data_IF_252444846438
#
_entry.id   IF_252444846438
#
_cell.length_a   1.000
_cell.length_b   1.000
_cell.length_c   1.000
_cell.angle_alpha   90.00
_cell.angle_beta   90.00
_cell.angle_gamma   90.00
#
_symmetry.space_group_name_H-M   'P 1'
#
loop_
_entity.id
_entity.type
_entity.pdbx_description
1 polymer ?
#
# COMPACT_ATOMS: atom_id res chain seq x y z
N UNK A 1 -8.16 66.40 -18.91
CA UNK A 1 -6.93 66.08 -17.59
C UNK A 1 -8.07 65.46 -16.69
N UNK A 2 -8.19 64.51 -15.92
CA UNK A 2 -7.76 63.20 -16.03
C UNK A 2 -8.57 62.12 -15.75
N UNK A 3 -9.45 61.33 -16.34
CA UNK A 3 -10.12 59.98 -15.28
C UNK A 3 -9.31 59.28 -14.92
N UNK A 4 -8.65 58.45 -14.14
CA UNK A 4 -7.93 57.92 -13.83
C UNK A 4 -7.49 57.42 -12.43
N UNK A 5 -8.22 56.69 -11.53
CA UNK A 5 -7.94 56.40 -10.45
C UNK A 5 -9.16 55.51 -9.67
N UNK A 6 -9.95 54.91 -10.74
CA UNK A 6 -11.31 54.14 -10.18
C UNK A 6 -11.39 53.15 -11.12
N UNK A 7 -9.55 52.39 -11.23
CA UNK A 7 -10.13 50.79 -11.81
C UNK A 7 -9.29 50.03 -10.68
N UNK A 8 -8.20 50.46 -9.85
CA UNK A 8 -7.60 49.25 -9.26
C UNK A 8 -8.49 48.85 -7.76
N UNK A 9 -9.73 48.76 -7.84
CA UNK A 9 -10.38 47.98 -6.54
C UNK A 9 -11.20 46.67 -6.81
N UNK A 10 -10.79 46.42 -7.89
CA UNK A 10 -12.17 45.44 -8.39
C UNK A 10 -11.30 44.12 -8.61
N UNK A 11 -9.88 43.88 -8.61
CA UNK A 11 -9.24 42.57 -8.66
C UNK A 11 -8.91 41.85 -7.44
N UNK A 12 -9.28 42.41 -6.15
CA UNK A 12 -9.30 41.89 -5.20
C UNK A 12 -9.85 40.79 -4.47
N UNK A 13 -10.87 40.33 -5.42
CA UNK A 13 -12.01 39.38 -4.58
C UNK A 13 -12.48 38.15 -5.64
N UNK A 14 -10.90 37.82 -6.18
CA UNK A 14 -11.02 36.08 -6.65
C UNK A 14 -10.22 35.16 -6.03
N UNK A 15 -9.67 35.92 -4.59
CA UNK A 15 -8.68 34.75 -4.03
C UNK A 15 -9.87 33.71 -2.80
N UNK A 16 -10.94 33.67 -2.81
CA UNK A 16 -11.52 32.83 -2.14
C UNK A 16 -12.48 31.64 -2.79
N UNK A 17 -11.60 30.75 -3.20
CA UNK A 17 -11.96 29.12 -2.96
C UNK A 17 -10.66 28.49 -3.39
N UNK A 18 -9.66 28.83 -2.18
CA UNK A 18 -8.97 27.34 -2.08
C UNK A 18 -9.77 26.22 -1.48
N UNK A 19 -10.70 25.38 -2.15
CA UNK A 19 -11.44 24.42 -1.83
C UNK A 19 -10.51 23.65 -0.95
N UNK A 20 -11.36 23.37 0.55
CA UNK A 20 -10.50 22.25 1.33
C UNK A 20 -10.80 21.21 0.36
N UNK A 21 -9.91 20.38 -0.08
CA UNK A 21 -9.57 19.24 -0.44
C UNK A 21 -9.94 18.09 0.67
N UNK A 22 -11.09 18.24 0.78
CA UNK A 22 -11.38 16.70 1.63
C UNK A 22 -10.66 15.50 0.79
N UNK A 23 -9.46 14.94 1.54
CA UNK A 23 -9.21 14.28 0.87
C UNK A 23 -10.45 12.44 1.13
N UNK A 24 -11.35 12.65 0.40
CA UNK A 24 -12.50 12.23 0.90
C UNK A 24 -12.13 10.67 0.08
N UNK A 25 -11.61 9.59 1.19
CA UNK A 25 -11.14 8.69 1.12
C UNK A 25 -12.16 7.74 0.08
N UNK A 26 -11.45 7.55 -1.24
CA UNK A 26 -11.97 7.34 -2.55
C UNK A 26 -12.49 5.53 -2.25
N UNK A 27 -12.48 4.96 -1.69
CA UNK A 27 -12.22 3.71 -1.54
C UNK A 27 -14.00 3.18 -0.04
N UNK A 28 -13.62 3.95 0.90
CA UNK A 28 -14.35 3.78 1.93
C UNK A 28 -15.79 4.19 1.57
N UNK A 29 -16.59 4.83 0.73
CA UNK A 29 -17.56 4.82 -0.02
C UNK A 29 -18.20 4.43 -0.97
N UNK A 30 -17.17 3.16 -1.12
CA UNK A 30 -17.39 2.51 -3.06
C UNK A 30 -18.35 1.31 -2.46
N UNK A 31 -19.00 0.60 -3.26
CA UNK A 31 -20.20 -0.17 -2.92
C UNK A 31 -19.10 -1.78 -2.75
N UNK A 32 -19.47 -2.36 -2.04
CA UNK A 32 -18.41 -3.90 -1.57
C UNK A 32 -19.42 -5.11 -2.53
N UNK A 33 -18.25 -5.64 -3.61
CA UNK A 33 -18.70 -6.44 -4.16
C UNK A 33 -18.20 -7.36 -3.95
N UNK A 34 -18.63 -8.75 -3.79
CA UNK A 34 -18.18 -10.21 -3.20
C UNK A 34 -18.77 -11.61 -4.55
N UNK A 35 -17.74 -12.39 -4.88
CA UNK A 35 -17.88 -13.36 -5.43
C UNK A 35 -16.97 -14.70 -4.39
N UNK A 36 -17.87 -15.43 -4.44
CA UNK A 36 -17.59 -16.59 -4.15
C UNK A 36 -18.54 -17.79 -4.38
N UNK A 37 -18.17 -19.20 -4.15
CA UNK A 37 -18.60 -20.56 -4.54
C UNK A 37 -20.45 -20.25 -3.92
N UNK A 38 -20.04 -19.86 -2.51
CA UNK A 38 -21.41 -20.12 -1.66
C UNK A 38 -21.26 -18.82 -0.51
N UNK A 39 -22.44 -18.31 -0.74
CA UNK A 39 -22.96 -17.56 0.70
C UNK A 39 -23.55 -17.83 1.97
N UNK A 40 -23.51 -17.74 3.16
CA UNK A 40 -24.45 -17.97 3.94
C UNK A 40 -25.03 -16.25 4.97
N UNK A 41 -26.16 -15.88 4.79
CA UNK A 41 -26.22 -14.65 5.59
C UNK A 41 -27.43 -14.79 7.00
N UNK A 42 -26.74 -14.14 7.81
CA UNK A 42 -27.99 -14.56 9.14
C UNK A 42 -27.86 -12.80 9.54
N UNK A 43 -29.46 -12.39 9.10
CA UNK A 43 -29.73 -11.16 9.64
C UNK A 43 -30.19 -10.56 11.10
N UNK A 44 -30.37 -11.83 11.93
CA UNK A 44 -30.51 -11.27 13.16
C UNK A 44 -29.39 -11.24 13.49
N UNK A 45 -27.58 -11.76 13.29
CA UNK A 45 -26.30 -11.73 13.89
C UNK A 45 -25.71 -10.32 13.06
N UNK A 46 -26.71 -10.05 11.90
CA UNK A 46 -25.89 -9.09 10.65
C UNK A 46 -24.22 -9.60 10.50
N UNK A 47 -24.41 -10.81 9.84
CA UNK A 47 -23.04 -11.48 9.79
C UNK A 47 -23.35 -12.51 8.33
N UNK A 48 -22.39 -12.40 7.43
CA UNK A 48 -22.33 -12.35 6.32
C UNK A 48 -21.27 -13.73 6.23
N UNK A 49 -20.98 -15.01 5.92
CA UNK A 49 -19.71 -15.83 5.33
C UNK A 49 -19.75 -16.57 4.13
N UNK A 50 -18.94 -15.61 3.35
CA UNK A 50 -18.41 -16.30 2.10
C UNK A 50 -17.63 -17.81 2.08
N UNK A 51 -17.90 -18.19 0.90
CA UNK A 51 -16.79 -19.44 1.24
C UNK A 51 -16.55 -20.40 -0.56
N UNK A 52 -15.01 -20.18 -0.71
CA UNK A 52 -14.80 -21.17 -1.75
C UNK A 52 -14.13 -19.76 -2.95
N UNK A 53 -13.20 -19.79 -3.06
CA UNK A 53 -12.56 -19.14 -4.51
C UNK A 53 -13.23 -17.14 -4.19
N UNK A 54 -12.93 -17.10 -3.06
CA UNK A 54 -13.55 -15.77 -2.50
C UNK A 54 -12.51 -14.53 -3.09
N UNK A 55 -13.28 -13.48 -3.63
CA UNK A 55 -12.71 -12.30 -4.21
C UNK A 55 -13.72 -10.86 -3.87
N UNK A 56 -13.57 -9.95 -3.05
CA UNK A 56 -13.67 -9.15 -2.67
C UNK A 56 -13.50 -7.96 -3.03
N UNK A 57 -13.76 -6.88 -3.77
CA UNK A 57 -13.26 -5.88 -4.13
C UNK A 57 -14.15 -4.31 -3.64
N UNK A 58 -13.47 -3.45 -3.29
CA UNK A 58 -14.70 -2.25 -2.87
C UNK A 58 -13.64 -0.78 -3.48
N UNK A 59 -14.19 -0.08 -4.52
CA UNK A 59 -12.79 1.00 -4.85
C UNK A 59 -11.79 0.28 -5.54
N UNK A 60 -10.91 0.36 -5.47
CA UNK A 60 -9.55 0.13 -4.86
C UNK A 60 -9.02 -1.02 -4.21
N UNK A 61 -9.30 -1.13 -3.57
CA UNK A 61 -9.56 -2.78 -2.20
C UNK A 61 -9.80 -3.97 -2.85
N UNK A 62 -8.85 -4.82 -3.12
CA UNK A 62 -8.80 -6.29 -3.56
C UNK A 62 -8.65 -7.07 -2.17
N UNK A 63 -9.69 -7.88 -2.05
CA UNK A 63 -9.52 -9.09 -0.94
C UNK A 63 -9.58 -10.21 -1.95
N UNK A 64 -8.47 -11.51 -1.58
CA UNK A 64 -8.55 -12.53 -1.70
C UNK A 64 -8.57 -13.34 -0.69
N UNK A 65 -9.23 -14.99 -0.44
CA UNK A 65 -8.93 -16.13 0.20
C UNK A 65 -10.36 -17.21 -0.08
N UNK A 66 -9.79 -17.90 1.19
CA UNK A 66 -10.96 -19.26 0.70
C UNK A 66 -12.23 -19.18 1.48
N UNK A 67 -12.23 -18.27 2.59
CA UNK A 67 -13.23 -18.17 3.40
C UNK A 67 -13.59 -16.04 3.85
N UNK A 68 -14.44 -15.48 3.68
CA UNK A 68 -14.71 -13.76 3.89
C UNK A 68 -15.67 -14.27 4.93
N UNK A 69 -15.20 -13.57 6.21
CA UNK A 69 -16.62 -13.81 7.44
C UNK A 69 -16.72 -12.34 7.64
N UNK A 70 -17.87 -11.43 7.34
CA UNK A 70 -18.54 -9.81 6.44
C UNK A 70 -19.58 -9.85 8.51
N UNK A 71 -18.86 -8.58 9.07
CA UNK A 71 -20.25 -8.47 10.46
C UNK A 71 -20.10 -7.00 9.88
N UNK A 72 -21.32 -6.25 10.05
CA UNK A 72 -21.73 -4.74 10.38
C UNK A 72 -22.11 -4.53 11.81
N UNK A 73 -21.80 -3.09 12.30
CA UNK A 73 -22.12 -3.28 13.28
C UNK A 73 -22.94 -2.17 13.80
N UNK A 74 -23.73 -1.94 14.69
CA UNK A 74 -25.35 -0.65 15.20
C UNK A 74 -25.07 0.47 13.96
N UNK A 75 -23.57 0.89 13.76
CA UNK A 75 -23.18 2.13 13.29
C UNK A 75 -23.38 2.06 11.34
N UNK A 76 -23.30 0.95 11.15
CA UNK A 76 -23.55 0.24 9.57
C UNK A 76 -21.74 0.34 9.29
N UNK A 77 -20.73 0.79 9.89
CA UNK A 77 -19.19 -0.42 9.81
C UNK A 77 -19.58 -1.51 9.38
N UNK A 78 -18.51 -1.95 8.69
CA UNK A 78 -18.52 -3.38 8.28
C UNK A 78 -16.93 -3.63 8.26
N UNK A 79 -16.74 -5.35 9.28
CA UNK A 79 -15.26 -5.80 9.39
C UNK A 79 -15.59 -6.72 8.65
N UNK A 80 -14.48 -7.15 7.80
CA UNK A 80 -14.64 -8.52 7.14
C UNK A 80 -12.83 -9.21 7.94
N UNK A 81 -12.68 -10.50 7.88
CA UNK A 81 -11.86 -11.37 8.41
C UNK A 81 -12.29 -12.53 6.92
N UNK A 82 -10.85 -12.29 6.39
CA UNK A 82 -10.46 -13.04 4.79
C UNK A 82 -9.05 -14.57 5.92
N UNK A 83 -9.83 -15.59 5.60
CA UNK A 83 -9.27 -16.88 6.05
C UNK A 83 -8.76 -17.21 3.95
N UNK A 84 -7.28 -17.79 4.17
CA UNK A 84 -6.63 -18.55 3.07
C UNK A 84 -6.96 -19.71 3.51
N UNK A 85 -6.37 -20.64 2.35
CA UNK A 85 -6.58 -21.84 2.84
C UNK A 85 -5.50 -22.23 3.20
N UNK A 86 -5.82 -23.68 3.97
CA UNK A 86 -4.46 -24.36 5.11
C UNK A 86 -3.07 -24.72 4.22
N UNK A 87 -2.40 -24.19 4.86
CA UNK A 87 -0.64 -23.83 4.39
C UNK A 87 -0.59 -22.20 3.47
N UNK A 88 -1.75 -22.04 2.95
CA UNK A 88 -1.99 -21.00 1.49
C UNK A 88 -1.92 -19.67 2.90
N UNK A 89 -1.84 -18.32 1.68
CA UNK A 89 -2.20 -17.00 2.44
C UNK A 89 -3.50 -16.14 1.61
N UNK A 90 -4.19 -15.32 2.26
CA UNK A 90 -4.87 -14.54 1.59
C UNK A 90 -4.23 -13.34 1.30
N UNK A 91 -4.85 -12.69 0.43
CA UNK A 91 -3.93 -11.66 -0.35
C UNK A 91 -5.26 -10.24 -0.26
N UNK A 92 -4.24 -9.23 0.19
CA UNK A 92 -4.99 -7.84 0.20
C UNK A 92 -4.22 -7.02 -0.79
N UNK A 93 -5.10 -6.13 -1.49
CA UNK A 93 -4.26 -4.95 -2.33
C UNK A 93 -4.88 -3.70 -2.13
N UNK A 94 -4.63 -2.44 -1.88
CA UNK A 94 -4.90 -1.07 -2.29
C UNK A 94 -4.17 -0.39 -3.00
N UNK A 95 -5.14 0.68 -3.46
CA UNK A 95 -4.06 1.84 -4.30
C UNK A 95 -3.82 3.12 -3.27
N UNK A 96 -3.06 3.67 -2.62
CA UNK A 96 -2.86 4.69 -1.96
C UNK A 96 -3.57 6.18 -2.25
N UNK A 97 -3.86 6.97 -1.44
CA UNK A 97 -3.98 8.43 -1.73
C UNK A 97 -2.93 8.90 -2.17
N UNK A 98 -2.58 9.07 -3.21
CA UNK A 98 -1.46 10.18 -3.47
C UNK A 98 -1.60 11.40 -4.05
N UNK A 99 -0.72 12.20 -3.67
CA UNK A 99 -1.21 13.79 -4.18
C UNK A 99 -1.58 13.86 -5.93
N UNK A 100 -2.14 14.51 -6.59
CA UNK A 100 -2.24 14.81 -7.76
C UNK A 100 -1.37 14.90 -8.81
N UNK A 101 -0.86 13.86 -9.33
CA UNK A 101 0.16 13.95 -10.45
C UNK A 101 1.72 13.27 -9.41
N UNK A 102 1.24 12.62 -8.33
CA UNK A 102 2.20 11.55 -7.44
C UNK A 102 2.19 10.45 -8.67
N UNK A 103 3.57 9.58 -8.36
CA UNK A 103 3.45 8.09 -8.58
C UNK A 103 2.33 7.55 -8.10
N UNK A 104 1.57 6.13 -8.78
CA UNK A 104 0.79 5.45 -8.19
C UNK A 104 1.60 4.68 -7.10
N UNK A 105 0.55 5.26 -6.27
CA UNK A 105 1.53 4.08 -4.64
C UNK A 105 0.31 2.95 -4.75
N UNK A 106 0.54 1.78 -4.13
CA UNK A 106 -0.19 0.67 -3.94
C UNK A 106 0.62 -0.35 -2.16
N UNK A 107 -0.53 -0.66 -1.34
CA UNK A 107 0.13 -1.87 -0.38
C UNK A 107 -0.91 -2.86 -0.52
N UNK A 108 0.54 -4.06 -0.71
CA UNK A 108 -0.06 -4.69 -0.75
C UNK A 108 0.03 -6.28 0.54
N UNK A 109 -0.87 -7.48 0.78
CA UNK A 109 -0.71 -7.89 2.34
C UNK A 109 -1.18 -8.73 1.79
N UNK A 110 -0.08 -10.16 2.49
CA UNK A 110 -0.42 -11.34 2.44
C UNK A 110 0.26 -12.42 3.55
N UNK A 111 -1.51 -12.82 4.17
CA UNK A 111 -1.54 -13.60 5.56
C UNK A 111 -1.83 -15.04 5.25
N UNK A 112 -1.94 -15.83 6.55
CA UNK A 112 -3.12 -16.79 6.65
C UNK A 112 -4.25 -15.87 6.94
N UNK A 113 -4.63 -15.07 7.99
CA UNK A 113 -5.88 -14.57 7.98
C UNK A 113 -5.61 -12.86 8.01
N UNK A 114 -6.22 -12.31 7.34
CA UNK A 114 -6.61 -10.50 6.87
C UNK A 114 -7.58 -10.00 7.75
N UNK A 115 -7.74 -8.89 8.51
CA UNK A 115 -8.66 -8.56 9.01
C UNK A 115 -9.19 -7.28 8.83
N UNK A 116 -9.76 -6.63 8.74
CA UNK A 116 -10.23 -5.61 8.06
C UNK A 116 -11.02 -4.85 9.02
N UNK A 117 -10.91 -4.03 9.56
CA UNK A 117 -11.99 -2.88 10.20
C UNK A 117 -12.21 -1.63 9.90
N UNK A 118 -13.44 -1.66 9.12
CA UNK A 118 -14.07 -0.53 8.53
C UNK A 118 -14.41 0.94 9.19
N UNK A 119 -14.33 0.96 10.54
CA UNK A 119 -14.51 1.97 11.48
C UNK A 119 -13.45 2.47 11.45
N UNK A 120 -11.91 2.27 12.08
CA UNK A 120 -10.90 2.65 12.15
C UNK A 120 -9.63 3.04 10.86
N UNK A 121 -9.75 2.08 9.84
CA UNK A 121 -9.24 2.00 8.63
C UNK A 121 -8.10 0.87 8.51
N UNK A 122 -7.94 0.11 9.60
CA UNK A 122 -7.30 -1.02 9.69
C UNK A 122 -7.31 -2.10 9.18
N UNK A 123 -6.17 -2.61 8.79
CA UNK A 123 -5.94 -3.54 7.95
C UNK A 123 -4.69 -4.53 8.74
N UNK A 124 -4.81 -5.95 9.34
CA UNK A 124 -4.30 -6.77 10.08
C UNK A 124 -4.00 -7.45 9.34
N UNK A 125 -2.54 -8.15 9.09
CA UNK A 125 -2.12 -9.29 8.33
C UNK A 125 -1.65 -10.51 9.48
N UNK A 126 -2.20 -11.49 9.82
CA UNK A 126 -2.08 -12.35 10.78
C UNK A 126 -1.40 -13.43 10.51
N UNK A 127 -0.04 -14.03 11.18
CA UNK A 127 -0.20 -15.40 11.10
C UNK A 127 1.06 -15.00 9.24
N UNK A 128 1.87 -15.50 9.56
CA UNK A 128 2.93 -15.34 8.08
C UNK A 128 2.85 -13.70 7.38
N UNK A 129 2.57 -12.99 8.31
CA UNK A 129 1.78 -11.55 7.48
C UNK A 129 3.61 -10.91 6.64
N UNK A 130 3.05 -10.59 5.30
CA UNK A 130 3.93 -9.78 4.47
C UNK A 130 3.12 -8.32 3.74
N UNK A 131 3.78 -8.03 3.95
CA UNK A 131 3.37 -6.06 3.31
C UNK A 131 4.63 -5.71 2.82
N UNK A 132 4.16 -5.28 1.33
CA UNK A 132 4.56 -4.40 0.45
C UNK A 132 4.03 -3.81 0.14
N UNK A 133 5.10 -2.38 -0.18
CA UNK A 133 4.80 -1.21 -0.51
C UNK A 133 5.42 -1.32 -1.70
N UNK A 134 4.35 -0.59 -3.00
CA UNK A 134 4.80 -0.58 -4.50
C UNK A 134 4.48 1.24 -4.57
N UNK A 135 5.78 1.96 -5.36
CA UNK A 135 5.26 3.25 -5.86
C UNK A 135 5.97 2.97 -7.48
N UNK A 136 5.33 3.79 -8.71
CA UNK A 136 5.43 3.99 -9.99
C UNK A 136 5.94 2.24 -10.28
N UNK A 137 4.57 1.19 -9.58
CA UNK A 137 4.78 -0.37 -10.06
C UNK A 137 6.80 -0.84 -9.78
N UNK A 138 7.22 0.09 -8.41
CA UNK A 138 8.54 -0.74 -7.79
C UNK A 138 8.47 -0.74 -6.63
N UNK A 139 8.73 -2.14 -5.93
CA UNK A 139 9.05 -2.36 -4.78
C UNK A 139 9.54 -1.11 -3.79
N UNK A 140 8.73 -0.62 -3.06
CA UNK A 140 9.64 0.61 -1.94
C UNK A 140 9.93 0.06 -0.79
N UNK A 141 9.01 -0.62 -0.22
CA UNK A 141 8.71 -1.68 1.01
C UNK A 141 8.51 -2.77 1.09
N UNK A 142 9.23 -3.90 1.80
CA UNK A 142 9.13 -5.35 1.85
C UNK A 142 9.03 -5.43 3.36
N UNK A 143 8.10 -5.94 4.01
CA UNK A 143 7.72 -5.80 5.55
C UNK A 143 7.18 -7.44 6.14
N UNK A 144 7.90 -8.00 6.61
CA UNK A 144 7.53 -9.42 7.60
C UNK A 144 7.64 -9.67 8.69
N UNK A 145 6.80 -9.68 9.61
CA UNK A 145 6.12 -9.90 10.66
C UNK A 145 5.32 -11.48 11.39
N UNK A 146 4.78 -11.66 12.39
CA UNK A 146 3.67 -12.56 12.35
C UNK A 146 2.56 -11.34 12.61
N UNK A 147 2.37 -10.38 12.92
CA UNK A 147 1.36 -9.68 13.01
C UNK A 147 1.89 -8.57 12.89
N UNK A 148 1.13 -8.07 11.16
CA UNK A 148 1.09 -6.64 10.37
C UNK A 148 0.31 -6.12 10.77
N UNK A 149 -0.12 -4.36 11.25
CA UNK A 149 -1.15 -3.83 11.23
C UNK A 149 -1.15 -2.37 10.71
N UNK A 150 -1.57 -2.20 9.37
CA UNK A 150 -1.67 -1.09 8.72
C UNK A 150 -3.25 -0.22 8.51
N UNK A 151 -2.95 0.91 9.08
CA UNK A 151 -4.01 1.96 9.33
C UNK A 151 -3.98 2.96 7.86
N UNK A 152 -5.11 2.35 7.26
CA UNK A 152 -5.52 3.20 5.62
C UNK A 152 -5.05 4.93 5.56
N UNK A 153 -5.51 4.89 7.22
CA UNK A 153 -6.36 6.64 7.49
C UNK A 153 -4.33 7.19 7.25
N UNK A 154 -4.07 6.70 8.18
CA UNK A 154 -2.25 7.24 8.61
C UNK A 154 -0.96 7.28 7.74
N UNK A 155 -1.75 5.94 6.99
CA UNK A 155 -0.27 5.21 6.60
C UNK A 155 0.87 4.68 7.40
N UNK A 156 0.60 4.65 8.85
CA UNK A 156 1.46 3.81 9.55
C UNK A 156 1.07 3.01 9.85
N UNK A 157 2.13 1.69 9.51
CA UNK A 157 1.95 0.16 9.70
C UNK A 157 2.89 0.03 11.25
N UNK A 158 2.51 -0.89 11.85
CA UNK A 158 2.84 -1.63 12.80
C UNK A 158 3.31 -3.16 13.06
N UNK A 159 4.53 -3.56 13.21
CA UNK A 159 4.87 -5.07 13.08
C UNK A 159 5.25 -5.65 14.78
N UNK A 160 4.34 -6.65 15.05
CA UNK A 160 4.99 -7.44 16.24
C UNK A 160 5.61 -8.57 15.72
N UNK A 161 6.76 -8.84 16.39
CA UNK A 161 7.19 -9.82 16.45
C UNK A 161 6.88 -11.01 17.30
N UNK A 162 6.25 -12.10 17.16
CA UNK A 162 6.27 -13.16 18.30
C UNK A 162 7.56 -14.02 18.45
N UNK A 163 7.84 -13.38 20.04
CA UNK A 163 8.75 -14.78 20.64
C UNK A 163 8.12 -15.72 20.67
N UNK A 164 8.57 -16.85 19.73
CA UNK A 164 8.40 -18.43 19.60
C UNK A 164 9.32 -18.62 21.02
N UNK A 165 8.94 -18.69 22.22
CA UNK A 165 9.48 -18.94 22.82
C UNK A 165 10.49 -20.90 22.56
N UNK A 166 9.80 -21.86 22.26
CA UNK A 166 9.58 -22.92 22.75
C UNK A 166 9.85 -23.61 21.24
N UNK A 167 11.19 -23.53 20.12
CA UNK A 167 11.32 -24.49 19.44
C UNK A 167 12.65 -24.79 19.15
N UNK A 168 13.49 -25.82 19.21
CA UNK A 168 15.16 -26.38 19.07
C UNK A 168 15.56 -25.38 17.63
N UNK A 169 16.80 -24.93 18.15
CA UNK A 169 17.41 -23.83 17.32
C UNK A 169 17.79 -24.65 15.44
N UNK A 170 16.90 -25.42 15.25
CA UNK A 170 16.96 -26.02 13.53
C UNK A 170 15.98 -25.75 12.77
N UNK A 171 15.53 -24.21 13.13
CA UNK A 171 14.82 -24.35 12.28
C UNK A 171 14.86 -22.81 11.24
N UNK A 172 14.21 -23.04 9.78
CA UNK A 172 14.80 -22.17 8.77
C UNK A 172 14.73 -20.82 9.04
N UNK A 173 15.65 -19.85 8.25
CA UNK A 173 16.00 -18.33 8.70
C UNK A 173 14.11 -17.75 8.37
N UNK A 174 13.74 -17.18 9.16
CA UNK A 174 12.77 -16.57 9.03
C UNK A 174 11.50 -16.88 10.65
N UNK A 175 11.85 -17.85 10.90
CA UNK A 175 10.96 -18.31 12.48
C UNK A 175 10.85 -18.13 13.28
N UNK A 176 12.30 -17.15 13.81
CA UNK A 176 12.11 -16.72 15.18
C UNK A 176 11.26 -15.14 14.76
N UNK A 177 10.61 -14.68 15.90
CA UNK A 177 10.48 -13.06 15.95
C UNK A 177 10.34 -12.35 16.36
N UNK A 178 11.17 -11.64 15.08
CA UNK A 178 12.00 -11.10 14.56
C UNK A 178 11.70 -9.89 13.62
N UNK A 179 11.19 -8.68 13.93
CA UNK A 179 10.66 -8.05 12.72
C UNK A 179 11.96 -7.98 11.76
N UNK A 180 11.53 -7.88 9.82
CA UNK A 180 11.91 -7.82 9.00
C UNK A 180 11.85 -6.62 8.16
N UNK A 181 11.96 -5.62 7.58
CA UNK A 181 11.50 -4.13 7.05
C UNK A 181 13.07 -4.09 6.43
N UNK A 182 12.87 -4.47 4.72
CA UNK A 182 13.56 -3.19 3.91
C UNK A 182 12.67 -2.29 3.24
N UNK A 183 13.02 -0.90 3.74
CA UNK A 183 12.57 0.40 2.85
C UNK A 183 14.02 0.75 2.08
N UNK A 184 13.21 1.55 0.73
CA UNK A 184 13.68 1.64 -0.14
C UNK A 184 14.05 3.05 -0.01
N UNK A 185 15.41 3.85 -0.33
CA UNK A 185 15.70 4.75 -0.37
C UNK A 185 14.86 5.76 -1.41
N UNK A 186 13.80 6.88 -0.64
CA UNK A 186 13.15 7.80 -1.24
C UNK A 186 14.24 8.49 -2.43
N UNK A 187 14.23 8.45 -3.68
CA UNK A 187 15.10 9.67 -3.90
C UNK A 187 14.25 11.13 -4.42
N UNK A 188 15.58 11.76 -3.36
CA UNK A 188 14.77 13.08 -3.73
C UNK A 188 14.97 13.15 -5.44
N UNK A 189 14.19 13.93 -5.97
CA UNK A 189 14.35 14.51 -7.04
C UNK A 189 15.69 15.78 -7.47
N UNK A 190 16.51 15.24 -7.71
CA UNK A 190 18.01 16.60 -7.69
C UNK A 190 19.40 15.98 -7.83
N UNK A 191 19.45 14.46 -7.58
CA UNK A 191 20.52 13.87 -7.59
C UNK A 191 20.96 13.44 -9.33
N UNK A 192 21.25 13.95 -9.99
CA UNK A 192 21.63 13.80 -11.19
C UNK A 192 22.74 12.98 -10.99
N UNK A 193 23.54 11.60 -11.49
CA UNK A 193 24.96 11.42 -11.33
C UNK A 193 25.73 12.64 -11.85
N UNK A 194 26.71 13.40 -11.42
CA UNK A 194 27.52 14.01 -12.36
C UNK A 194 28.58 13.41 -13.35
N UNK A 195 28.55 13.91 -13.88
CA UNK A 195 29.21 12.70 -14.98
C UNK A 195 30.55 12.92 -14.58
N UNK A 196 30.88 11.58 -14.89
CA UNK A 196 32.27 11.09 -14.95
C UNK A 196 32.92 12.10 -15.41
N UNK A 197 34.55 12.44 -14.93
CA UNK A 197 35.92 13.20 -15.55
C UNK A 197 35.62 12.10 -17.19
N UNK A 198 35.65 12.97 -18.00
CA UNK A 198 35.91 12.09 -19.36
C UNK A 198 37.29 12.30 -19.34
N UNK A 199 38.03 10.87 -19.19
CA UNK A 199 39.27 10.25 -19.38
C UNK A 199 39.85 10.80 -20.93
N UNK A 200 40.38 11.38 -20.45
CA UNK A 200 41.40 11.99 -22.30
C UNK A 200 42.03 10.84 -22.76
N UNK A 201 41.49 10.78 -24.00
CA UNK A 201 42.09 9.64 -25.38
C UNK A 201 43.72 9.92 -25.32
N UNK A 202 43.74 8.35 -24.77
CA UNK A 202 45.42 8.16 -25.52
C UNK A 202 45.63 8.17 -26.45
N UNK A 203 46.54 8.93 -27.79
CA UNK A 203 46.83 8.58 -28.86
C UNK A 203 47.15 7.45 -28.76
N UNK A 204 47.25 6.42 -30.09
CA UNK A 204 47.62 5.18 -30.35
C UNK A 204 49.01 5.70 -30.91
N UNK A 205 50.16 4.96 -30.33
CA UNK A 205 51.35 4.97 -30.77
C UNK A 205 51.65 4.68 -32.27
N UNK A 206 52.26 5.10 -33.22
CA UNK A 206 52.38 5.10 -34.75
C UNK A 206 53.34 3.94 -35.41
N UNK A 207 52.36 3.09 -35.68
CA UNK A 207 53.03 1.91 -36.82
C UNK A 207 54.71 2.49 -37.64
N UNK A 208 55.23 1.84 -36.95
CA UNK A 208 56.71 1.65 -37.84
C UNK A 208 56.77 0.89 -39.08
N UNK A 209 56.49 2.08 -40.00
CA UNK A 209 56.62 1.57 -41.52
C UNK A 209 57.94 1.40 -42.18
N UNK A 210 58.96 1.00 -41.55
CA UNK A 210 60.35 1.03 -42.96
C UNK A 210 59.81 0.98 -44.65
N UNK A 211 60.43 1.84 -45.18
CA UNK A 211 60.29 1.86 -46.76
C UNK A 211 61.26 3.04 -47.65
N UNK A 212 62.26 2.93 -47.93
CA UNK A 212 63.18 3.20 -48.90
C UNK A 212 64.11 4.13 -48.57
#
# INVERSE_FOLDING_TARGET
>A
MTPKLLTCLLLTALAGASGVAHAERADRDKPMNIEADALRHDELKQTSVFTGNVVMTKGSIVLRGAQLDVRQDGEGYQHGMVKAEAGKRAFFRQKRDTAPGAPEEFVEGEAEVIEYNGRTDDVKLIRRGQLRRYTGGKLSDDIMGSVITYNNLTDVFTVDGEKRSNLPSSAPAGSGGRVRAILAPKSTPGSSPAPAPAQPLQPSGGLNSQGQ
#
